data_IF_220734108875
#
_entry.id   IF_220734108875
#
_cell.length_a   1.000
_cell.length_b   1.000
_cell.length_c   1.000
_cell.angle_alpha   90.00
_cell.angle_beta   90.00
_cell.angle_gamma   90.00
#
_symmetry.space_group_name_H-M   'P 1'
#
loop_
_entity.id
_entity.type
_entity.pdbx_description
1 polymer ?
#
# COMPACT_ATOMS: atom_id res chain seq x y z
N UNK A 1 67.67 -31.46 -7.69
CA UNK A 1 66.95 -29.61 -7.72
C UNK A 1 65.75 -29.81 -6.79
N UNK A 2 65.72 -28.85 -5.73
CA UNK A 2 65.30 -28.56 -5.03
C UNK A 2 64.79 -26.95 -4.90
N UNK A 3 63.23 -26.83 -5.10
CA UNK A 3 62.71 -25.71 -5.34
C UNK A 3 62.02 -24.88 -4.09
N UNK A 4 62.73 -24.26 -3.29
CA UNK A 4 62.30 -23.40 -2.42
C UNK A 4 61.21 -22.63 -2.83
N UNK A 5 59.80 -23.11 -2.07
CA UNK A 5 58.77 -22.52 -1.90
C UNK A 5 58.76 -21.04 -1.02
N UNK A 6 59.50 -19.83 -1.35
CA UNK A 6 58.97 -18.76 -0.73
C UNK A 6 57.49 -18.50 -0.16
N UNK A 7 57.57 -18.27 0.85
CA UNK A 7 56.00 -18.23 1.93
C UNK A 7 55.79 -16.63 1.01
N UNK A 8 55.00 -16.00 0.82
CA UNK A 8 54.26 -14.65 0.38
C UNK A 8 53.62 -14.36 2.16
N UNK A 9 54.39 -13.28 2.59
CA UNK A 9 53.45 -12.84 3.97
C UNK A 9 51.74 -12.05 3.85
N UNK A 10 51.15 -12.77 4.40
CA UNK A 10 49.66 -12.23 4.82
C UNK A 10 49.72 -10.88 4.78
N UNK A 11 48.78 -9.99 4.53
CA UNK A 11 48.27 -9.20 5.20
C UNK A 11 47.78 -9.43 6.59
N UNK A 12 48.32 -9.07 7.64
CA UNK A 12 47.57 -8.67 9.24
C UNK A 12 46.36 -7.67 8.69
N UNK A 13 45.21 -8.15 9.04
CA UNK A 13 44.36 -6.81 8.92
C UNK A 13 44.35 -6.29 10.47
N UNK A 14 44.60 -5.07 10.68
CA UNK A 14 45.03 -4.59 11.94
C UNK A 14 43.54 -4.34 12.64
N UNK A 15 43.69 -5.31 13.32
CA UNK A 15 42.30 -5.28 14.69
C UNK A 15 41.72 -4.10 15.16
N UNK A 16 40.83 -3.18 14.79
CA UNK A 16 40.24 -1.80 15.28
C UNK A 16 40.62 -1.84 16.44
N UNK A 17 40.73 -1.27 17.40
CA UNK A 17 40.63 -1.53 19.05
C UNK A 17 39.26 -1.51 19.55
N UNK A 18 38.76 -2.21 19.93
CA UNK A 18 37.30 -2.31 20.62
C UNK A 18 36.89 -1.00 21.51
N UNK A 19 37.87 0.00 22.07
CA UNK A 19 38.22 1.46 22.54
C UNK A 19 37.80 2.42 21.60
N UNK A 20 38.30 2.55 20.08
CA UNK A 20 38.04 3.45 19.36
C UNK A 20 36.79 3.37 18.68
N UNK A 21 36.28 2.13 18.55
CA UNK A 21 34.77 1.48 18.15
C UNK A 21 33.37 2.21 19.35
N UNK A 22 34.14 2.35 20.64
CA UNK A 22 33.30 2.48 22.05
C UNK A 22 32.96 4.24 21.95
N UNK A 23 34.14 4.52 21.50
CA UNK A 23 34.12 6.27 21.43
C UNK A 23 33.49 6.94 20.28
N UNK A 24 33.53 5.73 19.05
CA UNK A 24 33.08 6.69 18.15
C UNK A 24 31.42 7.09 18.29
N UNK A 25 30.82 4.98 19.14
CA UNK A 25 29.70 5.10 18.91
C UNK A 25 28.81 6.30 19.93
N UNK A 26 29.71 6.18 20.90
CA UNK A 26 29.93 7.53 22.18
C UNK A 26 29.23 8.60 22.10
N UNK A 27 29.74 9.51 21.35
CA UNK A 27 29.13 10.80 20.74
C UNK A 27 28.25 10.75 19.63
N UNK A 28 27.71 9.69 18.97
CA UNK A 28 26.45 9.23 18.70
C UNK A 28 25.24 9.37 19.30
N UNK A 29 25.29 9.33 20.52
CA UNK A 29 24.43 8.87 21.77
C UNK A 29 24.22 10.38 22.10
N UNK A 30 24.70 11.38 22.46
CA UNK A 30 23.49 12.33 22.56
C UNK A 30 23.13 12.61 21.19
N UNK A 31 23.50 13.37 20.55
CA UNK A 31 22.78 13.30 18.83
C UNK A 31 21.54 12.74 18.80
N UNK A 32 21.49 11.13 18.86
CA UNK A 32 20.20 10.57 18.95
C UNK A 32 19.12 10.85 19.79
N UNK A 33 19.72 10.96 21.30
CA UNK A 33 19.01 11.12 22.14
C UNK A 33 17.89 12.61 21.76
N UNK A 34 19.04 13.60 21.19
CA UNK A 34 18.72 15.13 21.46
C UNK A 34 17.51 14.57 19.50
N UNK A 35 17.72 14.00 18.64
CA UNK A 35 16.80 13.51 17.41
C UNK A 35 15.36 12.83 18.27
N UNK A 36 15.68 12.06 19.22
CA UNK A 36 14.62 11.52 19.96
C UNK A 36 13.58 12.35 20.29
N UNK A 37 13.89 14.00 20.72
CA UNK A 37 13.35 14.56 21.39
C UNK A 37 12.50 15.67 20.70
N UNK A 38 12.95 15.88 19.49
CA UNK A 38 12.61 16.38 18.41
C UNK A 38 11.04 17.12 18.48
N UNK A 39 10.73 17.42 18.31
CA UNK A 39 9.24 17.76 18.05
C UNK A 39 8.76 19.47 17.23
N UNK A 40 8.00 18.77 16.01
CA UNK A 40 7.68 20.31 15.25
C UNK A 40 6.94 21.33 16.24
N UNK A 41 7.25 22.85 16.83
CA UNK A 41 6.68 23.25 17.33
C UNK A 41 4.79 23.78 16.75
N UNK A 42 3.97 23.97 17.63
CA UNK A 42 2.67 24.16 17.25
C UNK A 42 2.46 25.16 15.83
N UNK A 43 3.14 25.86 16.17
CA UNK A 43 3.45 27.67 14.93
C UNK A 43 3.65 27.30 13.68
N UNK A 44 4.35 26.36 13.47
CA UNK A 44 4.83 25.62 12.61
C UNK A 44 4.25 24.27 11.63
N UNK A 45 3.21 23.62 12.56
CA UNK A 45 2.72 22.44 12.14
C UNK A 45 2.14 22.70 10.53
N UNK A 46 1.34 23.39 10.12
CA UNK A 46 1.09 23.84 8.99
C UNK A 46 1.92 24.04 7.74
N UNK A 47 2.89 24.57 8.25
CA UNK A 47 3.76 24.67 7.19
C UNK A 47 4.97 23.11 6.96
N UNK A 48 4.82 22.36 8.08
CA UNK A 48 5.08 20.92 8.50
C UNK A 48 4.50 20.07 7.53
N UNK A 49 3.10 19.91 7.77
CA UNK A 49 2.48 19.24 6.97
C UNK A 49 2.16 19.84 5.55
N UNK A 50 2.34 21.04 5.45
CA UNK A 50 2.57 21.21 3.48
C UNK A 50 3.84 20.28 3.23
N UNK A 51 4.53 20.65 3.80
CA UNK A 51 6.37 19.95 3.18
C UNK A 51 6.20 18.46 3.00
N UNK A 52 5.34 17.86 4.17
CA UNK A 52 5.12 16.48 4.16
C UNK A 52 4.36 16.31 2.58
N UNK A 53 3.40 17.17 2.40
CA UNK A 53 2.36 17.25 1.26
C UNK A 53 3.44 17.24 0.00
N UNK A 54 3.94 17.72 -0.11
CA UNK A 54 5.03 17.90 -1.15
C UNK A 54 6.06 17.04 -1.66
N UNK A 55 6.72 16.67 -0.25
CA UNK A 55 7.56 15.60 -0.32
C UNK A 55 7.13 14.25 -0.69
N UNK A 56 5.71 14.03 -0.42
CA UNK A 56 4.87 13.00 -0.81
C UNK A 56 4.80 13.41 -1.86
N UNK A 57 4.30 14.13 -2.41
CA UNK A 57 3.65 13.93 -4.01
C UNK A 57 5.38 14.43 -4.75
N UNK A 58 5.98 14.80 -4.43
CA UNK A 58 7.65 14.59 -5.15
C UNK A 58 8.35 12.94 -5.29
N UNK A 59 7.91 12.00 -4.08
CA UNK A 59 7.85 10.93 -3.96
C UNK A 59 7.44 10.14 -5.35
N UNK A 60 6.41 10.30 -5.09
CA UNK A 60 5.10 9.40 -5.28
C UNK A 60 5.25 10.15 -7.28
N UNK A 61 5.29 11.56 -7.84
CA UNK A 61 5.75 11.63 -8.96
C UNK A 61 6.99 10.64 -9.08
N UNK A 62 8.57 11.02 -8.51
CA UNK A 62 9.35 10.54 -9.00
C UNK A 62 9.55 9.01 -9.39
N UNK A 63 8.36 8.49 -8.76
CA UNK A 63 8.20 6.57 -8.94
C UNK A 63 7.31 6.89 -10.27
N UNK A 64 6.40 7.50 -10.84
CA UNK A 64 5.26 7.29 -11.41
C UNK A 64 5.24 8.50 -12.49
N UNK A 65 6.12 9.38 -13.07
CA UNK A 65 5.86 10.72 -13.73
C UNK A 65 4.82 10.84 -14.92
N UNK A 66 4.79 9.46 -15.29
CA UNK A 66 4.01 9.59 -16.89
C UNK A 66 2.43 9.71 -16.11
N UNK A 67 2.19 9.36 -14.35
CA UNK A 67 0.84 9.15 -14.34
C UNK A 67 0.00 11.30 -14.05
N UNK A 68 1.05 12.48 -14.11
CA UNK A 68 1.03 13.56 -14.46
C UNK A 68 1.54 14.08 -15.73
N UNK A 69 2.28 13.71 -16.02
CA UNK A 69 2.79 14.60 -17.34
C UNK A 69 2.08 13.89 -18.34
N UNK A 70 1.83 13.04 -18.68
CA UNK A 70 0.95 11.79 -19.65
C UNK A 70 -0.23 11.20 -19.20
N UNK A 71 -0.74 11.56 -18.31
CA UNK A 71 -2.15 11.15 -17.66
C UNK A 71 -2.63 10.11 -18.53
N UNK A 72 -3.12 9.01 -18.42
CA UNK A 72 -4.36 8.29 -18.97
C UNK A 72 -5.11 7.27 -18.02
N UNK A 73 -5.67 6.85 -17.99
CA UNK A 73 -6.73 6.28 -17.13
C UNK A 73 -6.58 4.74 -17.26
N UNK A 74 -6.78 4.32 -15.92
CA UNK A 74 -6.13 2.79 -15.69
C UNK A 74 -7.38 2.16 -15.51
N UNK A 75 -7.41 0.44 -15.94
CA UNK A 75 -8.48 -0.11 -16.07
C UNK A 75 -10.14 0.45 -15.51
N UNK A 76 -10.09 0.39 -14.59
CA UNK A 76 -11.51 0.24 -14.06
C UNK A 76 -11.98 2.04 -13.84
N UNK A 77 -10.76 3.00 -13.44
CA UNK A 77 -10.76 4.16 -13.46
C UNK A 77 -11.27 4.70 -15.00
N UNK A 78 -11.07 4.24 -16.00
CA UNK A 78 -11.66 4.91 -17.45
C UNK A 78 -12.86 4.09 -17.52
N UNK A 79 -13.26 2.75 -17.53
CA UNK A 79 -13.85 1.99 -18.19
C UNK A 79 -15.29 2.12 -17.08
N UNK A 80 -15.30 2.12 -15.53
CA UNK A 80 -16.42 1.98 -14.76
C UNK A 80 -16.89 3.30 -14.14
N UNK A 81 -15.65 3.38 -13.52
CA UNK A 81 -15.59 5.09 -12.62
C UNK A 81 -16.02 6.23 -13.18
N UNK A 82 -15.33 6.58 -14.41
CA UNK A 82 -15.57 8.12 -15.22
C UNK A 82 -16.39 7.55 -15.99
N UNK A 83 -16.75 6.62 -16.95
CA UNK A 83 -17.77 6.07 -17.64
C UNK A 83 -19.41 6.26 -16.60
N UNK A 84 -19.71 5.67 -15.53
CA UNK A 84 -20.73 5.26 -14.97
C UNK A 84 -20.96 6.79 -14.19
N UNK A 85 -19.79 8.01 -14.07
CA UNK A 85 -20.05 9.66 -13.40
C UNK A 85 -20.67 10.22 -14.40
N UNK A 86 -19.76 9.87 -15.83
CA UNK A 86 -20.59 10.58 -17.35
C UNK A 86 -21.94 10.15 -17.11
N UNK A 87 -22.07 8.98 -17.17
CA UNK A 87 -23.52 8.66 -17.97
C UNK A 87 -24.61 8.86 -17.10
N UNK A 88 -24.27 8.59 -15.86
CA UNK A 88 -25.57 8.42 -14.23
C UNK A 88 -25.42 9.82 -13.71
N UNK A 89 -24.20 10.74 -13.99
CA UNK A 89 -23.71 11.54 -12.64
C UNK A 89 -23.88 11.24 -11.50
N UNK A 90 -24.88 11.94 -9.77
CA UNK A 90 -24.26 11.83 -8.81
C UNK A 90 -24.96 10.47 -8.38
N UNK A 91 -25.72 9.53 -9.36
CA UNK A 91 -26.39 8.32 -9.41
C UNK A 91 -25.25 7.25 -9.46
N UNK A 92 -24.39 7.35 -9.86
CA UNK A 92 -23.32 6.39 -10.58
C UNK A 92 -22.76 5.60 -8.34
N UNK A 93 -23.30 6.74 -7.55
CA UNK A 93 -22.21 6.50 -6.32
C UNK A 93 -23.50 5.15 -5.54
N UNK A 94 -24.27 5.22 -6.19
CA UNK A 94 -25.39 4.49 -5.70
C UNK A 94 -25.39 2.55 -6.33
N UNK A 95 -24.32 2.20 -7.32
CA UNK A 95 -24.48 1.35 -8.49
C UNK A 95 -22.90 0.49 -7.70
N UNK A 96 -23.16 -1.09 -7.39
CA UNK A 96 -22.28 -1.66 -7.17
C UNK A 96 -21.51 -1.74 -8.36
N UNK A 97 -20.17 -2.20 -8.00
CA UNK A 97 -18.99 -2.55 -9.38
C UNK A 97 -19.89 -3.86 -9.75
N UNK A 98 -20.33 -4.29 -11.35
CA UNK A 98 -20.28 -5.31 -11.85
C UNK A 98 -19.64 -6.78 -11.75
N UNK A 99 -18.26 -6.50 -11.17
CA UNK A 99 -17.17 -7.91 -11.29
C UNK A 99 -16.90 -7.89 -9.59
N UNK A 100 -16.63 -6.59 -9.06
CA UNK A 100 -16.66 -6.86 -7.74
C UNK A 100 -17.27 -6.79 -6.52
N UNK A 101 -18.62 -7.21 -7.27
CA UNK A 101 -20.35 -6.82 -6.41
C UNK A 101 -20.39 -5.57 -5.37
N UNK A 102 -19.76 -4.59 -4.86
CA UNK A 102 -19.22 -3.69 -3.74
C UNK A 102 -19.16 -2.46 -4.43
N UNK A 103 -19.58 -1.55 -3.49
CA UNK A 103 -19.14 -0.19 -3.99
C UNK A 103 -18.16 0.38 -3.80
N UNK A 104 -18.20 1.32 -4.72
CA UNK A 104 -16.44 1.85 -4.72
C UNK A 104 -16.94 4.08 -5.03
N UNK A 105 -17.41 4.26 -3.67
CA UNK A 105 -17.87 5.56 -3.70
C UNK A 105 -16.87 6.46 -3.53
N UNK A 106 -15.18 6.48 -3.15
CA UNK A 106 -14.29 7.47 -3.18
C UNK A 106 -13.74 7.51 -4.89
N UNK A 107 -13.74 6.04 -5.31
CA UNK A 107 -13.29 5.88 -7.01
C UNK A 107 -13.88 6.93 -7.95
N UNK A 108 -15.55 6.85 -7.42
CA UNK A 108 -16.67 7.32 -7.89
C UNK A 108 -16.66 8.65 -7.95
N UNK A 109 -16.35 9.72 -6.49
CA UNK A 109 -16.46 10.46 -6.10
C UNK A 109 -15.01 10.87 -6.84
N UNK A 110 -13.91 10.95 -7.35
CA UNK A 110 -13.09 11.72 -7.85
C UNK A 110 -13.06 11.36 -9.71
N UNK A 111 -14.29 10.54 -9.86
CA UNK A 111 -14.64 10.23 -11.50
C UNK A 111 -15.53 11.56 -11.32
N UNK A 112 -16.85 11.47 -10.49
CA UNK A 112 -17.06 13.21 -10.34
C UNK A 112 -16.87 14.52 -10.33
N UNK A 113 -15.46 14.50 -9.43
CA UNK A 113 -14.92 15.63 -9.67
C UNK A 113 -14.05 15.72 -11.01
N UNK A 114 -13.51 15.05 -11.69
CA UNK A 114 -13.02 14.82 -12.99
C UNK A 114 -14.05 15.23 -13.85
N UNK A 115 -15.37 15.45 -13.76
CA UNK A 115 -16.27 15.83 -14.85
C UNK A 115 -16.57 17.76 -14.57
N UNK A 116 -15.67 18.07 -13.75
CA UNK A 116 -16.24 19.76 -13.56
C UNK A 116 -14.86 20.22 -14.15
N UNK A 117 -14.06 19.30 -15.05
CA UNK A 117 -12.75 19.81 -15.47
C UNK A 117 -13.07 19.40 -17.05
N UNK A 118 -12.22 19.59 -18.27
CA UNK A 118 -12.26 19.51 -19.68
C UNK A 118 -12.56 17.07 -19.66
N UNK A 119 -12.34 16.99 -20.69
CA UNK A 119 -12.55 15.57 -20.38
C UNK A 119 -10.97 15.17 -20.77
N UNK A 120 -10.35 15.75 -21.48
CA UNK A 120 -8.57 16.08 -21.88
C UNK A 120 -7.68 16.04 -20.77
N UNK A 121 -8.86 16.34 -19.33
CA UNK A 121 -7.84 16.23 -18.09
C UNK A 121 -8.34 15.41 -16.80
N UNK A 122 -9.47 14.36 -17.59
CA UNK A 122 -10.10 13.60 -16.31
C UNK A 122 -9.17 12.71 -15.64
N UNK A 123 -8.12 11.46 -16.40
CA UNK A 123 -7.14 10.87 -16.08
C UNK A 123 -6.50 11.78 -15.06
N UNK A 124 -5.72 13.40 -15.59
CA UNK A 124 -5.41 13.58 -14.30
C UNK A 124 -5.92 14.17 -12.78
N UNK A 125 -7.15 14.64 -13.08
CA UNK A 125 -7.94 15.13 -12.25
C UNK A 125 -7.97 13.62 -11.23
N UNK A 126 -8.56 12.20 -11.48
CA UNK A 126 -8.40 11.44 -10.78
C UNK A 126 -7.05 10.59 -10.16
N UNK A 127 -6.11 10.97 -10.91
CA UNK A 127 -4.21 10.61 -10.94
C UNK A 127 -4.60 11.83 -9.18
N UNK A 128 -4.54 12.81 -9.35
CA UNK A 128 -4.15 13.43 -8.24
C UNK A 128 -5.08 13.65 -7.07
N UNK A 129 -6.42 13.13 -7.34
CA UNK A 129 -7.46 12.73 -5.96
C UNK A 129 -6.72 11.43 -5.31
N UNK A 130 -6.22 10.47 -6.14
CA UNK A 130 -5.51 8.89 -5.73
C UNK A 130 -4.06 9.48 -4.71
N UNK A 131 -3.47 10.24 -5.52
CA UNK A 131 -1.87 10.71 -5.31
C UNK A 131 -2.95 11.66 -4.08
N UNK A 132 -3.52 12.78 -3.38
CA UNK A 132 -4.14 13.23 -2.38
C UNK A 132 -4.02 12.01 -1.33
N UNK A 133 -4.84 11.55 -1.35
CA UNK A 133 -5.15 10.53 -0.49
C UNK A 133 -4.29 9.06 -0.05
N UNK A 134 -3.33 8.62 -1.17
CA UNK A 134 -2.18 8.24 -0.77
C UNK A 134 -1.51 8.92 -0.05
N UNK A 135 -1.14 10.36 0.05
CA UNK A 135 -0.31 10.77 1.25
C UNK A 135 -0.82 11.40 2.37
N UNK A 136 -1.91 10.79 2.65
CA UNK A 136 -2.66 11.60 3.84
C UNK A 136 -2.05 10.26 4.99
N UNK A 137 -2.20 8.69 4.53
CA UNK A 137 -1.67 8.20 5.78
C UNK A 137 -0.29 8.71 6.03
N UNK A 138 0.95 8.96 5.27
CA UNK A 138 2.07 9.51 6.73
C UNK A 138 1.42 10.72 6.37
N UNK A 139 0.97 11.87 6.01
CA UNK A 139 0.33 13.20 6.59
C UNK A 139 -0.92 13.29 8.15
N UNK A 140 -1.12 11.96 8.11
CA UNK A 140 -1.83 11.51 9.80
C UNK A 140 -0.90 10.91 10.91
N UNK A 141 0.74 10.40 10.29
CA UNK A 141 1.69 9.55 11.34
C UNK A 141 2.52 10.37 11.97
N UNK A 142 2.76 11.51 10.53
CA UNK A 142 3.84 13.11 11.14
C UNK A 142 3.15 14.25 11.69
N UNK A 143 1.68 13.85 12.49
CA UNK A 143 0.72 14.84 12.72
C UNK A 143 1.16 14.54 14.18
N UNK A 144 1.17 15.72 15.36
CA UNK A 144 1.38 15.81 16.61
C UNK A 144 -0.05 14.32 16.91
N UNK A 145 -0.77 13.99 16.38
CA UNK A 145 -1.74 12.91 16.82
C UNK A 145 -0.44 10.93 17.27
N UNK A 146 0.08 11.33 16.56
CA UNK A 146 1.74 10.34 17.05
C UNK A 146 2.60 11.32 17.98
N UNK A 147 2.88 11.70 18.03
CA UNK A 147 4.08 12.71 19.52
C UNK A 147 4.10 11.41 20.03
N UNK A 148 3.58 10.72 20.61
CA UNK A 148 4.28 9.70 21.69
C UNK A 148 5.51 8.78 20.93
N UNK A 149 5.45 8.46 19.60
CA UNK A 149 6.26 7.95 18.75
C UNK A 149 7.14 9.33 17.97
N UNK A 150 8.62 8.93 18.16
CA UNK A 150 9.57 10.29 17.93
C UNK A 150 9.53 10.14 16.62
N UNK A 151 9.76 11.84 16.38
CA UNK A 151 9.42 12.20 14.46
C UNK A 151 10.10 11.29 13.73
N UNK A 152 11.67 11.26 14.39
CA UNK A 152 12.83 10.51 13.06
C UNK A 152 12.29 9.13 12.80
N UNK A 153 11.53 8.13 13.46
CA UNK A 153 10.68 7.23 13.46
C UNK A 153 9.39 6.94 12.50
N UNK A 154 8.89 8.29 12.86
CA UNK A 154 7.38 8.57 12.08
C UNK A 154 8.21 8.96 10.42
N UNK A 155 8.87 9.93 10.20
CA UNK A 155 9.58 10.23 9.14
C UNK A 155 10.22 9.08 8.28
N UNK A 156 10.90 8.20 9.36
CA UNK A 156 11.74 6.73 8.16
C UNK A 156 10.31 5.92 7.87
N UNK A 157 9.51 5.90 8.64
CA UNK A 157 8.29 5.07 8.59
C UNK A 157 7.57 5.39 7.47
N UNK A 158 7.28 6.68 7.02
CA UNK A 158 6.64 7.43 6.25
C UNK A 158 7.43 7.17 5.10
N UNK A 159 8.50 7.27 4.84
CA UNK A 159 9.70 7.28 3.33
C UNK A 159 9.49 6.04 3.11
N UNK A 160 9.11 5.20 4.03
CA UNK A 160 9.36 3.30 4.01
C UNK A 160 8.12 2.86 3.29
N UNK A 161 7.04 3.72 3.62
CA UNK A 161 5.60 3.61 3.00
C UNK A 161 5.81 4.07 1.44
N UNK A 162 6.22 4.96 1.59
CA UNK A 162 6.33 5.91 -0.01
C UNK A 162 7.30 4.86 -0.76
N UNK A 163 8.19 4.61 -0.34
CA UNK A 163 9.22 4.06 -1.05
C UNK A 163 8.64 2.42 -0.94
N UNK A 164 8.23 1.88 -0.35
CA UNK A 164 7.91 0.94 -0.45
C UNK A 164 8.12 -0.22 -1.66
N UNK A 165 8.82 -1.36 -1.95
CA UNK A 165 9.16 -2.01 -3.14
C UNK A 165 7.53 -2.52 -3.63
N UNK A 166 7.46 -3.15 -4.44
CA UNK A 166 6.35 -4.31 -5.25
C UNK A 166 4.78 -3.64 -5.07
N UNK A 167 4.67 -1.76 -5.43
CA UNK A 167 3.52 -1.20 -4.64
C UNK A 167 3.10 -0.66 -6.30
N UNK A 168 3.71 -0.92 -7.17
CA UNK A 168 3.26 -0.21 -8.11
C UNK A 168 1.78 -0.20 -9.18
N UNK A 169 0.97 -1.08 -8.60
CA UNK A 169 -0.43 -1.49 -8.88
C UNK A 169 -1.57 -0.30 -7.94
N UNK A 170 -1.02 0.12 -6.73
CA UNK A 170 -1.87 0.99 -5.90
C UNK A 170 -0.97 2.16 -5.58
N UNK A 171 -0.39 2.54 -6.89
CA UNK A 171 0.60 4.24 -6.56
C UNK A 171 -0.27 5.04 -7.89
N UNK A 172 -0.98 5.65 -7.08
CA UNK A 172 -1.35 6.87 -8.92
C UNK A 172 -2.60 7.03 -9.63
N UNK A 173 -3.68 6.02 -8.95
CA UNK A 173 -4.71 5.36 -10.01
C UNK A 173 -5.85 5.24 -8.37
N UNK A 174 -7.03 5.66 -8.73
CA UNK A 174 -8.19 5.43 -8.38
C UNK A 174 -8.79 4.43 -8.06
N UNK A 175 -8.50 3.36 -8.82
CA UNK A 175 -8.92 1.73 -8.73
C UNK A 175 -8.36 1.34 -7.71
N UNK A 176 -7.12 1.92 -6.95
CA UNK A 176 -6.67 1.15 -5.76
C UNK A 176 -6.54 2.17 -4.65
N UNK A 177 -7.13 3.11 -4.68
CA UNK A 177 -7.26 4.15 -3.53
C UNK A 177 -7.88 3.54 -2.15
N UNK A 178 -8.63 2.76 -1.72
CA UNK A 178 -9.19 1.45 -0.95
C UNK A 178 -7.82 1.23 -0.31
N UNK A 179 -7.31 1.17 -0.85
CA UNK A 179 -5.90 0.48 -0.22
C UNK A 179 -5.19 1.17 0.83
N UNK A 180 -5.02 2.43 0.30
CA UNK A 180 -4.43 3.66 1.33
C UNK A 180 -5.56 4.16 2.53
N UNK A 181 -6.85 4.05 1.49
CA UNK A 181 -7.98 4.64 2.80
C UNK A 181 -8.17 3.38 4.01
N UNK A 182 -7.58 2.63 3.73
CA UNK A 182 -7.67 1.15 4.61
C UNK A 182 -6.73 1.29 5.30
N UNK A 183 -5.83 1.72 5.08
CA UNK A 183 -4.61 2.09 5.80
C UNK A 183 -4.44 3.08 6.69
N UNK A 184 -5.05 4.33 5.93
CA UNK A 184 -5.52 5.45 7.07
C UNK A 184 -6.65 5.42 7.87
N UNK A 185 -7.71 4.62 7.23
CA UNK A 185 -8.89 4.38 8.34
C UNK A 185 -8.26 3.50 9.82
N UNK A 186 -7.66 2.49 9.42
CA UNK A 186 -6.94 1.65 10.34
C UNK A 186 -5.87 2.20 11.88
N UNK A 187 -5.64 3.59 10.91
CA UNK A 187 -4.45 4.50 11.51
C UNK A 187 -5.68 5.28 12.35
N UNK A 188 -6.30 5.86 12.08
CA UNK A 188 -7.49 6.41 12.88
C UNK A 188 -7.63 5.89 14.13
N UNK A 189 -8.57 4.55 13.82
CA UNK A 189 -8.74 3.98 15.01
C UNK A 189 -7.93 3.55 15.96
N UNK A 190 -6.60 3.06 15.59
CA UNK A 190 -5.39 2.98 16.42
C UNK A 190 -5.10 3.88 17.34
N UNK A 191 -5.11 5.38 16.77
CA UNK A 191 -4.28 6.37 17.16
C UNK A 191 -5.05 6.93 18.07
N UNK A 192 -4.00 7.46 19.26
CA UNK A 192 -5.00 8.42 20.26
C UNK A 192 -5.67 9.36 20.39
N UNK A 193 -6.76 9.03 21.65
CA UNK A 193 -7.82 9.90 21.32
C UNK A 193 -7.21 11.45 21.59
N UNK A 194 -8.45 12.21 21.06
CA UNK A 194 -8.18 13.30 20.49
C UNK A 194 -9.30 14.01 21.09
N UNK A 195 -9.20 15.60 21.87
CA UNK A 195 -9.85 16.67 22.35
C UNK A 195 -10.56 17.67 20.86
N UNK A 196 -10.09 17.55 20.20
CA UNK A 196 -10.05 18.32 18.75
C UNK A 196 -11.32 18.32 18.05
N UNK A 197 -12.34 18.91 17.72
CA UNK A 197 -13.08 18.48 17.30
C UNK A 197 -12.83 18.47 15.32
N UNK A 198 -12.14 19.29 14.79
CA UNK A 198 -11.38 18.85 12.97
C UNK A 198 -10.75 17.86 13.29
N UNK A 199 -10.07 16.69 14.37
CA UNK A 199 -9.64 15.27 14.03
C UNK A 199 -10.76 14.78 14.20
N UNK A 200 -11.85 15.09 15.13
CA UNK A 200 -13.81 14.04 15.12
C UNK A 200 -13.97 13.85 13.63
N UNK A 201 -14.21 15.16 13.45
CA UNK A 201 -15.07 15.51 11.86
C UNK A 201 -13.75 14.79 10.80
N UNK A 202 -12.59 14.82 10.71
CA UNK A 202 -11.79 13.93 9.77
C UNK A 202 -12.04 12.03 10.24
N UNK A 203 -11.58 11.94 11.26
CA UNK A 203 -11.81 10.77 11.96
C UNK A 203 -13.48 10.32 10.85
N UNK A 204 -14.19 10.60 11.30
CA UNK A 204 -15.74 10.39 10.85
C UNK A 204 -15.72 10.42 9.35
N UNK A 205 -15.17 11.11 8.40
CA UNK A 205 -15.28 11.22 7.51
C UNK A 205 -14.27 10.19 6.67
N UNK A 206 -13.17 9.43 7.11
CA UNK A 206 -12.37 8.42 7.08
C UNK A 206 -12.89 7.55 6.96
N UNK A 207 -13.78 6.79 8.24
CA UNK A 207 -14.59 5.75 8.75
C UNK A 207 -15.80 5.64 7.43
N UNK A 208 -16.54 6.38 7.46
CA UNK A 208 -17.38 6.73 6.18
C UNK A 208 -17.39 6.06 5.32
N UNK A 209 -16.33 7.23 4.83
CA UNK A 209 -15.80 6.88 3.42
C UNK A 209 -15.13 5.74 3.30
N UNK A 210 -14.64 5.09 3.77
CA UNK A 210 -13.83 3.46 3.91
C UNK A 210 -15.15 2.68 4.20
N UNK A 211 -16.02 2.79 4.36
CA UNK A 211 -17.16 2.06 5.15
C UNK A 211 -18.16 2.08 4.04
N UNK A 212 -18.23 2.88 2.88
CA UNK A 212 -18.84 3.11 1.65
C UNK A 212 -17.81 2.60 0.46
N UNK A 213 -17.04 2.54 0.65
CA UNK A 213 -15.87 2.77 -0.55
C UNK A 213 -15.79 0.82 -0.94
N UNK A 214 -14.80 0.33 0.27
CA UNK A 214 -14.71 -1.51 0.20
C UNK A 214 -15.19 -1.99 1.30
N UNK A 215 -15.24 -3.21 1.04
CA UNK A 215 -15.09 -4.27 1.75
C UNK A 215 -13.85 -4.41 2.96
N UNK A 216 -12.68 -3.63 3.08
CA UNK A 216 -11.93 -3.36 3.86
C UNK A 216 -12.47 -2.71 4.69
N UNK A 217 -13.89 -2.08 4.66
CA UNK A 217 -14.85 -1.54 5.62
C UNK A 217 -14.75 -2.15 6.43
N UNK A 218 -15.16 -3.87 6.13
CA UNK A 218 -16.32 -5.02 6.72
C UNK A 218 -14.89 -5.29 8.31
N UNK A 219 -13.59 -5.42 7.17
CA UNK A 219 -12.58 -6.10 7.60
C UNK A 219 -11.73 -4.96 8.83
N UNK A 220 -12.25 -4.05 9.11
CA UNK A 220 -11.94 -2.98 10.06
C UNK A 220 -13.06 -3.16 11.37
N UNK A 221 -14.25 -3.78 10.99
CA UNK A 221 -15.08 -3.95 11.85
C UNK A 221 -14.61 -4.54 13.02
N UNK A 222 -14.26 -5.68 13.25
CA UNK A 222 -13.62 -6.46 14.48
C UNK A 222 -12.14 -5.82 14.74
N UNK A 223 -11.79 -4.57 13.75
CA UNK A 223 -10.46 -4.04 14.82
C UNK A 223 -11.09 -2.77 15.99
N UNK A 224 -11.97 -1.99 15.22
CA UNK A 224 -13.17 -0.97 15.95
C UNK A 224 -13.37 -1.64 17.05
N UNK A 225 -14.18 -3.14 17.29
CA UNK A 225 -14.82 -3.10 18.33
C UNK A 225 -13.65 -3.79 19.31
N UNK A 226 -12.43 -4.20 18.76
CA UNK A 226 -10.98 -4.64 19.67
C UNK A 226 -10.80 -3.06 20.62
N UNK A 227 -10.91 -2.38 19.44
CA UNK A 227 -10.77 -0.82 20.46
C UNK A 227 -11.25 -0.23 20.69
N UNK A 228 -12.58 -0.69 20.83
CA UNK A 228 -14.02 -0.33 21.58
C UNK A 228 -13.78 -1.01 22.96
N UNK A 229 -13.71 -2.09 22.53
CA UNK A 229 -13.37 -3.46 24.16
C UNK A 229 -12.53 -2.88 25.08
N UNK A 230 -11.19 -2.52 24.34
CA UNK A 230 -9.96 -2.10 25.10
C UNK A 230 -10.12 -0.86 25.42
N UNK A 231 -10.36 0.01 25.24
CA UNK A 231 -10.88 1.81 25.64
C UNK A 231 -11.90 1.89 26.71
N UNK A 232 -13.17 1.51 26.06
CA UNK A 232 -14.30 1.92 27.01
C UNK A 232 -15.08 3.09 27.34
N UNK A 233 -14.62 3.77 25.60
CA UNK A 233 -15.06 4.70 25.44
C UNK A 233 -15.61 5.64 24.30
N UNK A 234 -16.49 6.24 24.85
CA UNK A 234 -17.60 7.45 24.11
C UNK A 234 -16.62 7.48 22.10
N UNK A 235 -15.79 7.62 22.05
CA UNK A 235 -15.33 8.37 20.66
C UNK A 235 -14.89 6.73 20.19
N UNK A 236 -14.22 6.01 20.86
CA UNK A 236 -13.89 4.78 20.29
C UNK A 236 -15.59 3.96 19.32
N UNK A 237 -17.05 4.12 20.91
CA UNK A 237 -17.99 3.65 20.41
C UNK A 237 -18.22 4.30 19.42
N UNK A 238 -18.37 5.53 19.23
CA UNK A 238 -18.65 6.26 17.63
C UNK A 238 -18.04 5.65 16.84
N UNK A 239 -16.52 5.36 16.77
CA UNK A 239 -16.51 5.33 15.35
C UNK A 239 -16.32 3.91 14.79
N UNK A 240 -16.70 2.68 15.91
CA UNK A 240 -17.52 1.66 15.14
C UNK A 240 -18.99 2.29 15.11
N UNK A 241 -19.64 2.80 15.55
CA UNK A 241 -20.94 2.81 14.90
C UNK A 241 -21.00 3.42 13.35
N UNK A 242 -19.64 4.35 13.02
CA UNK A 242 -19.46 4.80 11.72
C UNK A 242 -19.55 3.93 10.98
N UNK A 243 -18.55 3.06 10.93
CA UNK A 243 -18.15 2.20 10.41
C UNK A 243 -19.31 1.58 9.60
N UNK A 244 -20.25 0.96 10.81
CA UNK A 244 -21.12 -0.70 11.02
C UNK A 244 -22.23 -0.15 10.13
N UNK A 245 -23.09 0.98 9.85
CA UNK A 245 -24.13 1.20 8.32
C UNK A 245 -23.21 0.51 7.11
N UNK A 246 -22.15 1.26 6.94
CA UNK A 246 -21.20 1.24 5.37
C UNK A 246 -20.81 -0.22 5.24
N UNK A 247 -20.33 -0.84 6.34
CA UNK A 247 -19.65 -2.17 6.29
C UNK A 247 -20.83 -3.48 5.98
N UNK A 248 -22.00 -3.02 6.85
CA UNK A 248 -23.07 -3.56 6.53
C UNK A 248 -23.52 -3.82 4.82
N UNK A 249 -24.12 -2.71 4.92
CA UNK A 249 -24.32 -2.67 3.15
C UNK A 249 -23.09 -3.38 2.03
N UNK A 250 -21.87 -3.22 2.19
CA UNK A 250 -20.78 -3.65 1.95
C UNK A 250 -21.06 -4.98 1.50
N UNK A 251 -20.85 -5.83 3.18
CA UNK A 251 -20.83 -7.08 3.43
C UNK A 251 -22.31 -7.73 2.64
N UNK A 252 -23.21 -7.33 2.56
CA UNK A 252 -24.41 -7.34 1.95
C UNK A 252 -24.37 -7.63 0.50
N UNK A 253 -24.03 -6.45 -0.09
CA UNK A 253 -23.82 -6.63 -1.16
C UNK A 253 -22.77 -7.38 -2.03
N UNK A 254 -21.80 -7.34 -1.06
CA UNK A 254 -20.81 -8.80 -1.63
C UNK A 254 -21.19 -10.44 -1.54
N UNK A 255 -22.33 -10.55 -0.42
CA UNK A 255 -22.61 -11.86 0.07
C UNK A 255 -24.21 -12.23 -0.99
N UNK A 256 -24.69 -11.28 -1.47
CA UNK A 256 -25.99 -11.24 -2.21
C UNK A 256 -25.80 -10.91 -3.68
N UNK A 257 -24.08 -10.22 -4.19
CA UNK A 257 -23.87 -10.14 -5.34
C UNK A 257 -23.61 -11.26 -6.07
N UNK A 258 -24.15 -11.46 -7.37
CA UNK A 258 -23.85 -13.22 -8.38
C UNK A 258 -22.91 -12.70 -9.22
N UNK A 259 -22.32 -11.49 -9.26
CA UNK A 259 -21.05 -10.84 -9.99
C UNK A 259 -19.66 -11.40 -9.83
N UNK A 260 -19.30 -12.40 -9.08
CA UNK A 260 -17.99 -12.67 -9.23
C UNK A 260 -17.76 -14.28 -10.04
N UNK A 261 -17.73 -14.57 -11.60
CA UNK A 261 -17.56 -15.66 -11.94
C UNK A 261 -16.72 -16.90 -11.06
N UNK A 262 -16.98 -17.86 -10.70
CA UNK A 262 -16.61 -18.90 -10.25
C UNK A 262 -15.29 -19.21 -10.75
N UNK A 263 -13.88 -18.64 -10.72
CA UNK A 263 -13.44 -19.41 -11.16
C UNK A 263 -12.06 -20.53 -10.08
N UNK A 264 -11.20 -21.78 -10.72
CA UNK A 264 -10.68 -22.33 -9.55
C UNK A 264 -9.42 -21.36 -9.12
N UNK A 265 -9.75 -20.99 -7.62
CA UNK A 265 -8.36 -20.69 -7.10
C UNK A 265 -7.26 -21.43 -7.11
N UNK A 266 -7.18 -22.69 -7.38
CA UNK A 266 -6.10 -23.22 -7.63
C UNK A 266 -5.16 -23.19 -5.83
N UNK A 267 -5.78 -23.04 -4.91
CA UNK A 267 -4.97 -22.86 -3.29
C UNK A 267 -4.44 -24.16 -3.19
N UNK A 268 -3.38 -24.30 -2.99
CA UNK A 268 -2.30 -25.04 -1.91
C UNK A 268 -1.73 -24.54 -1.27
N UNK A 269 -0.85 -25.72 -0.65
CA UNK A 269 -0.01 -25.22 0.52
C UNK A 269 1.41 -24.26 -0.42
N UNK A 270 1.92 -24.79 -1.12
CA UNK A 270 2.86 -24.51 -2.02
C UNK A 270 2.29 -23.11 -2.57
N UNK A 271 1.85 -22.61 -3.43
CA UNK A 271 1.69 -21.41 -3.85
C UNK A 271 1.49 -20.23 -2.42
N UNK A 272 0.55 -20.91 -1.12
CA UNK A 272 0.91 -20.51 -0.16
C UNK A 272 1.84 -19.89 0.67
N UNK A 273 3.18 -20.55 0.77
CA UNK A 273 4.60 -20.51 1.03
C UNK A 273 4.97 -19.54 -0.10
N UNK A 274 4.39 -19.69 -1.55
CA UNK A 274 5.42 -18.87 -2.31
C UNK A 274 4.63 -17.09 -2.17
N UNK A 275 3.22 -17.07 -1.84
CA UNK A 275 3.06 -16.00 -2.09
C UNK A 275 3.53 -15.19 -0.65
N UNK A 276 3.45 -15.79 0.89
CA UNK A 276 3.81 -15.39 1.65
C UNK A 276 4.89 -15.18 2.01
N UNK A 277 6.19 -15.86 1.42
CA UNK A 277 7.68 -16.04 1.51
C UNK A 277 7.99 -14.79 -0.02
N UNK A 278 7.29 -15.15 -0.50
CA UNK A 278 8.12 -14.34 -1.89
C UNK A 278 7.27 -12.80 -1.71
N UNK A 279 6.12 -12.64 -1.64
CA UNK A 279 5.30 -11.28 -2.28
C UNK A 279 5.63 -10.38 -0.93
N UNK A 280 5.00 -11.26 0.27
CA UNK A 280 5.28 -10.67 1.63
C UNK A 280 6.29 -10.37 2.58
N UNK A 281 7.07 -11.40 2.56
CA UNK A 281 8.59 -11.06 3.17
C UNK A 281 9.60 -11.17 2.39
N UNK A 282 9.93 -11.36 1.65
CA UNK A 282 10.83 -10.96 0.51
C UNK A 282 10.96 -9.94 -0.15
N UNK A 283 9.69 -10.09 -1.14
CA UNK A 283 9.47 -8.79 -2.13
C UNK A 283 9.77 -6.97 -1.27
N UNK A 284 8.75 -6.76 -0.16
CA UNK A 284 8.98 -5.34 0.29
C UNK A 284 10.32 -5.35 0.46
N UNK A 285 11.53 -6.14 0.80
CA UNK A 285 12.76 -5.84 1.53
C UNK A 285 13.73 -5.91 0.11
N UNK A 286 13.37 -6.89 -1.05
CA UNK A 286 14.51 -7.16 -1.74
C UNK A 286 14.15 -6.07 -2.98
N UNK A 287 12.72 -6.50 -3.06
CA UNK A 287 12.05 -5.60 -4.96
C UNK A 287 11.44 -6.80 -5.03
N UNK A 288 10.74 -6.23 -6.25
CA UNK A 288 10.29 -7.39 -7.18
C UNK A 288 11.17 -7.29 -8.40
N UNK A 289 11.42 -6.39 -8.81
CA UNK A 289 12.60 -6.91 -9.88
C UNK A 289 14.23 -7.37 -9.58
N UNK A 290 14.40 -7.29 -8.50
CA UNK A 290 14.96 -8.71 -7.65
C UNK A 290 14.45 -10.00 -7.66
N UNK A 291 13.50 -9.94 -7.01
CA UNK A 291 13.16 -11.47 -7.28
C UNK A 291 12.87 -12.30 -8.54
N UNK A 292 12.09 -11.34 -9.78
CA UNK A 292 12.07 -11.75 -10.93
C UNK A 292 13.32 -11.86 -11.00
N UNK A 293 14.55 -10.87 -11.41
CA UNK A 293 16.37 -11.42 -11.81
C UNK A 293 16.45 -12.83 -11.16
N UNK A 294 16.29 -12.94 -9.66
CA UNK A 294 16.46 -14.13 -9.43
C UNK A 294 15.50 -15.55 -9.36
N UNK A 295 14.60 -15.60 -9.78
CA UNK A 295 14.00 -16.44 -10.55
C UNK A 295 14.16 -16.95 -11.93
N UNK A 296 14.47 -15.66 -12.89
CA UNK A 296 14.44 -16.13 -14.08
C UNK A 296 16.45 -16.57 -14.60
N UNK A 297 17.00 -15.88 -13.86
CA UNK A 297 18.20 -15.53 -14.10
C UNK A 297 19.24 -16.57 -13.45
N UNK A 298 19.29 -16.70 -12.36
CA UNK A 298 20.38 -16.58 -11.06
C UNK A 298 19.85 -18.08 -10.70
N UNK A 299 19.12 -18.58 -9.97
CA UNK A 299 18.35 -19.49 -9.15
C UNK A 299 16.85 -20.34 -9.23
N UNK A 300 16.84 -20.97 -10.70
CA UNK A 300 15.47 -21.24 -10.95
C UNK A 300 15.15 -22.28 -10.24
N UNK A 301 15.78 -22.98 -9.52
CA UNK A 301 15.72 -24.22 -9.03
C UNK A 301 15.40 -24.28 -7.28
N UNK A 302 15.90 -23.06 -7.17
CA UNK A 302 15.91 -22.59 -5.25
C UNK A 302 15.22 -21.75 -5.12
N UNK A 303 13.89 -21.11 -5.82
CA UNK A 303 12.68 -20.15 -5.78
C UNK A 303 12.11 -20.70 -4.40
N UNK A 304 11.35 -22.15 -5.27
CA UNK A 304 10.93 -22.68 -3.69
C UNK A 304 11.36 -22.70 -2.48
N UNK A 305 12.67 -23.13 -2.06
CA UNK A 305 13.58 -23.37 -1.04
C UNK A 305 13.98 -21.44 -0.31
N UNK A 306 14.40 -20.85 -0.93
CA UNK A 306 14.21 -19.54 -0.84
C UNK A 306 12.57 -18.78 0.02
N UNK A 307 11.90 -19.25 -0.92
CA UNK A 307 10.46 -19.22 -0.11
C UNK A 307 9.82 -19.22 0.68
N UNK A 308 10.25 -21.00 0.80
CA UNK A 308 10.20 -21.52 2.31
C UNK A 308 10.88 -21.34 3.76
N UNK A 309 11.98 -20.71 3.39
CA UNK A 309 13.01 -20.03 4.51
C UNK A 309 12.71 -18.48 4.47
N UNK A 310 12.27 -17.94 3.55
CA UNK A 310 10.94 -16.72 3.78
C UNK A 310 10.07 -16.68 4.55
N UNK A 311 9.20 -17.99 4.41
CA UNK A 311 8.17 -17.81 5.06
C UNK A 311 8.05 -18.58 6.79
N UNK A 312 9.02 -19.19 6.96
CA UNK A 312 9.56 -19.07 8.01
C UNK A 312 10.13 -18.43 9.05
N UNK A 313 11.13 -17.57 8.58
CA UNK A 313 11.36 -16.35 9.32
C UNK A 313 10.65 -15.36 9.22
N UNK A 314 9.49 -15.12 8.26
CA UNK A 314 8.25 -14.19 8.33
C UNK A 314 7.33 -14.46 9.56
N UNK A 315 7.05 -15.73 9.12
CA UNK A 315 5.89 -16.52 10.38
C UNK A 315 6.49 -16.28 11.62
N UNK A 316 7.92 -16.31 12.02
CA UNK A 316 8.83 -16.34 13.41
C UNK A 316 8.62 -14.97 13.67
N UNK A 317 9.03 -13.74 13.16
CA UNK A 317 8.73 -12.28 13.53
C UNK A 317 7.08 -11.65 13.74
N UNK A 318 6.17 -12.52 12.68
CA UNK A 318 5.12 -12.15 13.27
C UNK A 318 4.39 -12.33 14.61
N UNK A 319 5.00 -14.08 15.11
CA UNK A 319 4.45 -14.90 15.72
C UNK A 319 5.10 -14.03 17.48
N UNK A 320 6.46 -13.51 17.07
CA UNK A 320 6.90 -12.46 17.92
C UNK A 320 6.61 -11.80 18.09
N UNK A 321 6.25 -10.19 17.26
CA UNK A 321 5.54 -9.48 17.51
C UNK A 321 4.23 -9.58 17.90
N UNK A 322 3.21 -10.50 17.21
CA UNK A 322 2.01 -10.83 18.21
C UNK A 322 1.82 -11.02 19.52
N UNK A 323 2.98 -11.85 19.96
CA UNK A 323 3.25 -12.31 21.45
C UNK A 323 3.36 -11.15 22.25
N UNK A 324 4.32 -10.36 21.69
CA UNK A 324 5.37 -9.20 22.52
C UNK A 324 4.52 -7.46 22.18
N UNK A 325 4.26 -7.62 21.21
CA UNK A 325 3.97 -6.33 20.51
C UNK A 325 2.77 -5.03 21.67
N UNK A 326 2.81 -4.40 21.41
CA UNK A 326 1.68 -3.34 22.08
C UNK A 326 0.44 -3.66 21.15
N UNK A 327 -0.77 -3.36 21.71
CA UNK A 327 -1.59 -3.56 21.23
C UNK A 327 -2.06 -3.24 20.26
N UNK A 328 -1.72 -2.24 19.66
CA UNK A 328 -1.66 -1.49 18.18
C UNK A 328 -1.38 -1.91 17.02
N UNK A 329 0.06 -2.32 17.75
CA UNK A 329 0.69 -3.34 16.24
C UNK A 329 0.14 -4.33 16.14
N UNK A 330 -0.24 -5.23 17.18
CA UNK A 330 -1.31 -6.96 16.90
C UNK A 330 -2.10 -6.71 16.50
N UNK A 331 -3.21 -5.32 16.41
CA UNK A 331 -4.15 -5.02 15.50
C UNK A 331 -4.14 -4.54 14.23
N UNK A 332 -2.79 -3.86 13.97
CA UNK A 332 -2.41 -3.37 12.48
C UNK A 332 -2.53 -4.97 11.63
N UNK A 333 -0.88 -5.71 12.19
CA UNK A 333 -0.59 -6.75 11.89
C UNK A 333 -2.47 -7.73 11.63
N UNK A 334 -3.07 -8.04 12.35
CA UNK A 334 -4.42 -8.45 12.37
C UNK A 334 -5.13 -7.95 11.20
N UNK A 335 -5.22 -7.00 11.19
CA UNK A 335 -6.01 -6.27 10.23
C UNK A 335 -5.05 -6.67 8.90
N UNK A 336 -4.22 -6.06 8.68
CA UNK A 336 -3.47 -6.21 7.22
C UNK A 336 -3.36 -8.17 7.03
N UNK A 337 -3.54 -8.83 7.58
CA UNK A 337 -3.18 -10.32 7.17
C UNK A 337 -4.44 -10.87 7.25
N UNK A 338 -5.96 -10.34 7.64
CA UNK A 338 -7.24 -10.68 7.44
C UNK A 338 -7.62 -9.95 6.26
N UNK A 339 -6.82 -8.93 6.06
CA UNK A 339 -7.52 -8.07 4.53
C UNK A 339 -7.06 -9.21 3.51
N UNK A 340 -5.71 -9.59 3.86
CA UNK A 340 -5.15 -10.74 2.55
C UNK A 340 -6.05 -12.14 2.47
N UNK A 341 -5.95 -12.55 3.80
CA UNK A 341 -6.54 -14.16 3.56
C UNK A 341 -8.24 -13.61 2.99
N UNK A 342 -9.04 -12.78 3.26
CA UNK A 342 -10.27 -12.83 2.54
C UNK A 342 -9.76 -12.80 1.29
N UNK A 343 -8.66 -11.39 0.22
CA UNK A 343 -8.18 -11.40 -0.70
C UNK A 343 -7.86 -12.65 -1.59
N UNK A 344 -7.42 -13.55 -0.65
CA UNK A 344 -6.77 -15.15 -1.29
C UNK A 344 -8.11 -15.97 -1.20
N UNK A 345 -9.38 -15.58 -0.46
CA UNK A 345 -10.59 -16.58 -0.36
C UNK A 345 -11.09 -16.06 -1.31
N UNK A 346 -11.16 -15.01 -1.96
CA UNK A 346 -12.47 -14.45 -3.05
C UNK A 346 -11.59 -13.58 -4.30
N UNK A 347 -10.22 -13.97 -4.31
CA UNK A 347 -9.81 -13.33 -5.72
C UNK A 347 -10.56 -12.78 -7.12
N UNK A 348 -10.30 -11.26 -7.35
CA UNK A 348 -11.18 -11.33 -8.62
C UNK A 348 -10.22 -11.53 -9.78
N UNK A 349 -10.69 -12.61 -10.06
CA UNK A 349 -10.39 -13.26 -11.37
C UNK A 349 -9.67 -12.64 -12.29
N UNK A 350 -8.98 -12.93 -12.65
CA UNK A 350 -7.72 -12.18 -14.05
C UNK A 350 -8.48 -12.95 -15.47
N UNK A 351 -8.17 -12.15 -16.50
CA UNK A 351 -8.88 -12.46 -17.94
C UNK A 351 -7.76 -13.61 -18.34
N UNK A 352 -6.96 -14.04 -17.60
CA UNK A 352 -6.19 -15.16 -18.00
C UNK A 352 -6.50 -16.14 -17.56
N UNK A 353 -6.58 -17.85 -18.40
CA UNK A 353 -7.15 -19.16 -17.76
C UNK A 353 -6.43 -19.62 -16.54
N UNK A 354 -5.49 -19.21 -16.36
CA UNK A 354 -4.58 -19.50 -15.15
C UNK A 354 -5.27 -19.78 -13.88
N UNK A 355 -5.24 -20.39 -12.70
CA UNK A 355 -5.84 -20.03 -11.36
C UNK A 355 -5.27 -18.84 -10.54
N UNK A 356 -5.70 -18.00 -9.80
CA UNK A 356 -5.46 -16.61 -9.45
C UNK A 356 -4.50 -17.38 -8.40
N UNK A 357 -4.33 -18.38 -7.68
CA UNK A 357 -3.14 -18.49 -6.65
C UNK A 357 -1.64 -18.76 -7.32
N UNK A 358 -1.99 -19.03 -8.70
CA UNK A 358 -0.93 -19.00 -9.43
C UNK A 358 -0.33 -18.40 -9.59
N UNK A 359 -0.95 -17.52 -10.21
CA UNK A 359 -0.88 -16.11 -10.89
C UNK A 359 -0.14 -15.02 -9.30
N UNK A 360 -0.44 -15.24 -8.68
CA UNK A 360 -0.46 -14.74 -7.32
C UNK A 360 1.01 -15.10 -6.42
N UNK A 361 1.32 -15.95 -7.09
CA UNK A 361 2.73 -16.74 -6.56
C UNK A 361 3.97 -16.49 -7.06
N UNK A 362 3.65 -15.85 -8.24
CA UNK A 362 4.66 -15.35 -9.40
C UNK A 362 4.72 -13.46 -9.22
N UNK A 363 5.97 -13.73 -8.72
CA UNK A 363 6.32 -11.85 -8.65
C UNK A 363 6.14 -10.46 -9.70
N UNK A 364 4.84 -9.90 -9.61
CA UNK A 364 4.85 -8.91 -10.18
C UNK A 364 3.26 -8.75 -10.34
N UNK A 365 2.20 -10.19 -10.17
CA UNK A 365 1.28 -10.04 -9.78
C UNK A 365 0.50 -10.04 -8.29
N UNK A 366 -1.11 -9.40 -8.53
CA UNK A 366 -1.63 -9.14 -7.59
C UNK A 366 -0.93 -8.41 -6.37
N UNK A 367 0.12 -7.42 -6.75
CA UNK A 367 0.29 -6.50 -5.91
C UNK A 367 -0.38 -5.66 -5.28
N UNK A 368 -1.12 -5.25 -5.39
CA UNK A 368 -2.31 -4.51 -4.40
C UNK A 368 -3.11 -5.57 -3.41
N UNK A 369 -3.00 -6.90 -3.40
CA UNK A 369 -3.24 -7.95 -2.08
C UNK A 369 -2.16 -7.38 -1.43
N UNK A 370 -0.99 -7.67 -1.58
CA UNK A 370 0.07 -7.91 -0.41
C UNK A 370 0.41 -6.18 -0.26
N UNK A 371 -0.06 -5.23 -0.60
CA UNK A 371 0.02 -4.03 0.31
C UNK A 371 -0.11 -3.76 1.67
N UNK A 372 -1.33 -4.40 2.17
CA UNK A 372 -1.63 -3.93 3.74
C UNK A 372 -0.38 -4.80 4.60
N UNK A 373 -0.48 -6.16 4.18
CA UNK A 373 0.37 -6.94 5.14
C UNK A 373 1.46 -6.67 4.88
N UNK A 374 1.95 -6.06 4.17
CA UNK A 374 3.37 -6.19 3.74
C UNK A 374 3.96 -5.15 4.74
N UNK A 375 3.31 -3.81 4.78
CA UNK A 375 3.10 -2.66 5.80
C UNK A 375 2.93 -3.53 7.11
N UNK A 376 2.01 -4.35 7.77
CA UNK A 376 1.79 -4.56 8.82
C UNK A 376 3.23 -5.40 8.96
N UNK A 377 3.80 -6.07 8.12
CA UNK A 377 5.08 -7.06 8.49
C UNK A 377 6.53 -5.67 8.72
N UNK A 378 6.81 -4.95 7.88
CA UNK A 378 7.84 -3.31 7.92
C UNK A 378 7.17 -2.56 9.46
N UNK A 379 5.90 -2.80 9.65
CA UNK A 379 5.81 -2.19 11.01
C UNK A 379 6.02 -3.26 12.25
N UNK A 380 5.89 -4.61 12.17
CA UNK A 380 6.57 -5.63 12.69
C UNK A 380 7.86 -6.00 12.63
N UNK A 381 8.65 -5.54 12.23
CA UNK A 381 10.18 -5.64 11.82
C UNK A 381 10.44 -4.25 12.39
N UNK A 382 10.15 -3.16 12.26
CA UNK A 382 10.44 -1.42 12.72
C UNK A 382 10.19 -1.84 14.50
N UNK A 383 8.97 -2.28 14.66
CA UNK A 383 8.83 -2.44 16.12
C UNK A 383 9.92 -3.27 17.12
N UNK A 384 10.48 -4.38 16.18
CA UNK A 384 11.41 -5.19 16.87
C UNK A 384 12.42 -4.81 16.90
N UNK A 385 13.02 -4.19 15.74
CA UNK A 385 14.46 -3.63 15.51
C UNK A 385 14.62 -2.17 16.65
N UNK A 386 13.29 -1.43 16.70
CA UNK A 386 13.36 -0.92 17.99
C UNK A 386 13.20 -1.06 19.81
N UNK A 387 12.67 -2.25 20.02
CA UNK A 387 11.88 -1.88 21.26
C UNK A 387 12.23 -3.73 21.84
N UNK A 388 12.85 -4.84 21.06
CA UNK A 388 13.10 -6.43 21.23
C UNK A 388 14.47 -5.94 22.05
N UNK A 389 14.39 -7.67 22.95
CA UNK A 389 15.70 -8.01 22.96
C UNK A 389 17.01 -8.28 22.46
N UNK A 390 18.11 -8.29 22.81
CA UNK A 390 19.30 -7.88 21.59
C UNK A 390 19.30 -9.02 20.20
N UNK A 391 18.95 -10.42 20.30
CA UNK A 391 18.77 -11.47 19.32
C UNK A 391 18.05 -10.74 18.25
N UNK A 392 16.65 -10.57 18.78
CA UNK A 392 15.32 -10.65 18.17
C UNK A 392 15.92 -9.06 17.00
N UNK A 393 16.38 -8.38 17.70
CA UNK A 393 16.51 -7.16 17.28
C UNK A 393 17.83 -6.50 16.15
N UNK A 394 18.94 -7.53 16.08
CA UNK A 394 19.67 -8.03 15.06
C UNK A 394 18.99 -8.53 14.17
N UNK A 395 18.29 -9.14 14.40
CA UNK A 395 17.43 -10.04 13.16
C UNK A 395 16.42 -8.89 12.32
N UNK A 396 16.02 -8.23 13.21
CA UNK A 396 15.12 -7.07 12.19
C UNK A 396 16.23 -6.24 11.62
N UNK A 397 17.14 -5.70 12.21
CA UNK A 397 17.81 -5.26 11.59
C UNK A 397 18.59 -5.49 10.63
N UNK A 398 19.47 -6.61 10.19
CA UNK A 398 19.62 -7.84 9.44
C UNK A 398 18.37 -7.71 8.06
N UNK A 399 17.40 -7.98 8.15
CA UNK A 399 16.44 -8.20 7.14
C UNK A 399 16.36 -6.37 6.84
N UNK A 400 16.18 -5.36 7.98
CA UNK A 400 16.05 -4.00 7.38
C UNK A 400 17.10 -3.25 6.38
N UNK A 401 18.44 -3.73 6.67
CA UNK A 401 19.14 -3.89 5.93
C UNK A 401 19.09 -4.14 4.33
N UNK A 402 18.18 -4.96 4.03
CA UNK A 402 18.22 -5.54 2.74
C UNK A 402 17.38 -4.44 1.60
N UNK A 403 16.28 -3.61 2.42
CA UNK A 403 15.02 -2.79 1.93
C UNK A 403 15.93 -1.64 1.31
N UNK A 404 17.18 -1.02 1.63
CA UNK A 404 17.56 0.04 0.21
C UNK A 404 17.83 -0.79 -1.10
N UNK A 405 18.18 -2.09 -0.90
CA UNK A 405 18.66 -2.82 -2.20
C UNK A 405 16.85 -2.55 -2.65
N UNK A 406 15.97 -2.80 -2.50
CA UNK A 406 14.69 -3.20 -2.70
C UNK A 406 14.13 -1.98 -3.26
N UNK A 407 14.37 -1.02 -2.46
CA UNK A 407 14.06 0.64 -3.07
C UNK A 407 14.11 1.20 -4.53
N UNK A 408 15.68 1.05 -3.98
CA UNK A 408 16.56 1.45 -5.27
C UNK A 408 16.24 0.44 -6.69
N UNK A 409 15.86 -1.06 -6.59
CA UNK A 409 15.56 -1.73 -7.59
C UNK A 409 14.01 -1.89 -8.32
N UNK A 410 13.26 -1.05 -7.20
CA UNK A 410 11.85 -0.92 -7.56
C UNK A 410 11.49 0.46 -7.03
N UNK A 411 12.57 1.50 -7.45
CA UNK A 411 11.78 3.11 -7.37
C UNK A 411 11.35 3.49 -8.68
N UNK A 412 11.43 3.33 -9.64
CA UNK A 412 10.43 3.50 -11.22
C UNK A 412 9.73 2.59 -11.30
N UNK A 413 8.69 2.87 -11.50
CA UNK A 413 7.79 1.51 -11.76
C UNK A 413 7.34 2.15 -13.61
N UNK A 414 7.44 0.77 -14.67
CA UNK A 414 7.30 0.93 -15.89
C UNK A 414 5.98 1.97 -16.39
N UNK A 415 6.75 2.87 -17.06
CA UNK A 415 5.35 3.97 -17.64
C UNK A 415 4.24 3.08 -18.07
N UNK A 416 3.12 3.65 -18.22
CA UNK A 416 1.88 3.36 -19.09
C UNK A 416 2.07 3.26 -20.48
N UNK A 417 1.68 2.36 -21.40
CA UNK A 417 1.84 2.66 -22.80
C UNK A 417 1.06 3.70 -23.20
N UNK A 418 1.81 5.02 -24.08
CA UNK A 418 0.84 5.78 -24.60
C UNK A 418 -0.62 5.55 -25.45
N UNK A 419 -1.58 5.42 -25.07
CA UNK A 419 -2.85 5.20 -25.98
C UNK A 419 -3.27 6.33 -26.53
N UNK A 420 -2.09 7.46 -26.93
CA UNK A 420 -3.07 8.58 -27.46
C UNK A 420 -4.10 9.19 -26.98
N UNK A 421 -4.31 9.02 -25.90
CA UNK A 421 -5.81 9.61 -25.20
C UNK A 421 -5.96 10.68 -25.51
N UNK A 422 -5.20 11.85 -25.68
CA UNK A 422 -5.38 13.21 -26.07
C UNK A 422 -6.11 13.64 -27.02
N UNK A 423 -5.95 13.06 -28.11
CA UNK A 423 -6.17 12.79 -29.60
C UNK A 423 -7.96 11.87 -29.49
N UNK A 424 -8.06 11.19 -28.75
CA UNK A 424 -9.60 10.32 -28.37
C UNK A 424 -10.69 11.61 -27.99
N UNK A 425 -9.31 11.92 -26.34
CA UNK A 425 -10.50 12.91 -26.07
C UNK A 425 -11.00 14.55 -26.71
N UNK A 426 -10.08 14.83 -27.36
CA UNK A 426 -10.22 15.97 -28.18
C UNK A 426 -11.47 15.72 -30.03
N UNK A 427 -11.46 14.46 -30.26
CA UNK A 427 -12.31 13.42 -31.05
C UNK A 427 -13.73 13.71 -30.29
N UNK A 428 -13.63 13.15 -29.52
CA UNK A 428 -14.68 12.93 -28.54
C UNK A 428 -15.65 14.47 -28.42
N UNK A 429 -14.86 15.55 -27.71
CA UNK A 429 -15.19 16.85 -27.67
C UNK A 429 -15.66 17.23 -28.91
N UNK A 430 -15.42 16.92 -29.85
CA UNK A 430 -15.92 17.86 -30.95
C UNK A 430 -16.65 17.26 -31.82
N UNK A 431 -16.90 15.63 -30.88
CA UNK A 431 -18.21 15.11 -32.21
C UNK A 431 -19.58 15.71 -31.50
N UNK A 432 -20.32 15.82 -32.57
CA UNK A 432 -21.95 16.16 -32.47
C UNK A 432 -22.46 14.77 -31.36
N UNK A 433 -23.83 15.54 -30.10
CA UNK A 433 -24.62 14.44 -29.45
C UNK A 433 -24.78 13.06 -30.12
N UNK A 434 -25.21 12.16 -29.54
CA UNK A 434 -25.14 10.56 -29.88
C UNK A 434 -24.27 10.22 -30.61
N UNK A 435 -22.97 10.57 -30.31
CA UNK A 435 -21.69 9.66 -30.86
C UNK A 435 -21.17 9.04 -29.73
N UNK A 436 -20.77 7.68 -30.42
CA UNK A 436 -20.55 6.83 -29.21
C UNK A 436 -18.91 6.69 -29.84
N UNK A 437 -17.84 6.49 -28.62
CA UNK A 437 -16.38 6.51 -29.04
C UNK A 437 -15.98 5.75 -28.26
N UNK A 438 -15.28 4.36 -28.21
CA UNK A 438 -14.72 3.45 -27.41
C UNK A 438 -12.95 4.12 -27.34
N UNK A 439 -12.59 3.97 -26.54
CA UNK A 439 -10.84 4.63 -26.02
C UNK A 439 -10.52 3.48 -25.46
N UNK A 440 -9.77 2.70 -25.58
CA UNK A 440 -8.15 2.41 -25.24
C UNK A 440 -7.67 2.69 -23.75
N UNK A 441 -7.77 1.70 -22.48
CA UNK A 441 -7.14 1.88 -21.34
C UNK A 441 -5.92 1.30 -20.91
N UNK A 442 -4.98 1.71 -20.17
CA UNK A 442 -4.18 1.04 -19.42
C UNK A 442 -4.28 -0.02 -18.59
N UNK A 443 -4.21 -1.11 -18.09
CA UNK A 443 -2.63 -1.93 -18.89
C UNK A 443 -3.35 -2.71 -20.09
N UNK A 444 -2.44 -2.62 -21.06
CA UNK A 444 -2.27 -3.04 -22.12
C UNK A 444 -1.82 -4.62 -21.90
N UNK A 445 -2.89 -5.33 -21.82
CA UNK A 445 -2.97 -6.81 -21.78
C UNK A 445 -4.56 -7.73 -22.27
N UNK A 446 -4.46 -8.58 -22.01
CA UNK A 446 -5.10 -9.72 -22.64
C UNK A 446 -6.71 -9.06 -22.19
N UNK A 447 -7.07 -8.40 -21.02
CA UNK A 447 -8.56 -7.97 -21.01
C UNK A 447 -8.97 -6.94 -21.72
N UNK A 448 -8.00 -6.76 -22.78
CA UNK A 448 -8.36 -5.51 -23.71
C UNK A 448 -9.61 -4.22 -22.88
N UNK A 449 -8.65 -3.46 -22.19
CA UNK A 449 -9.65 -2.80 -21.65
C UNK A 449 -10.10 -1.51 -22.45
N UNK A 450 -11.36 -1.02 -22.51
CA UNK A 450 -11.72 -0.14 -23.49
C UNK A 450 -13.04 1.02 -22.64
N UNK A 451 -13.17 2.24 -22.71
CA UNK A 451 -13.65 2.73 -22.06
C UNK A 451 -15.04 3.50 -23.29
N UNK A 452 -16.11 2.81 -23.51
CA UNK A 452 -16.85 3.64 -24.40
C UNK A 452 -17.98 4.69 -23.48
N UNK A 453 -17.86 5.43 -24.31
CA UNK A 453 -18.44 6.69 -24.22
C UNK A 453 -19.47 7.71 -25.19
N UNK A 454 -20.74 7.74 -24.91
CA UNK A 454 -21.57 8.09 -25.97
C UNK A 454 -22.12 10.13 -25.43
N UNK A 455 -21.86 10.73 -26.42
CA UNK A 455 -21.42 12.24 -25.93
C UNK A 455 -23.50 13.00 -25.70
N UNK A 456 -23.45 13.43 -24.88
CA UNK A 456 -24.10 13.74 -24.37
C UNK A 456 -24.94 15.45 -25.40
#
# INVERSE_FOLDING_TARGET
MSINSEKLPQPTLAAIPRSALAKRIGWLRPRLQALSRLEVPANYSVLFQLSVLLAGFGIIFSRRPDAILNAQFWAEDGQRWYADAYQFGIRCLLMPDELGGYFHSVSRLSALTALIFPFSMAPLVMNLCAIVIQILPASIFLSSRFSNIALWKRLAAAFVYFALPNTYEVNANTTTIQWHLGLLACMVLLAPLTHSWKWHVFDGVVLVLISLDSPVGVVLLPVAAAVWWMRRNRGSAISLGLLLPGAMIQGLTVLFSHARPVAPNGANWHRLVSILGGQIFLSPLLGNMTLLHMTWRHFPNYVFTRETVAFVIGLTILFYALRYAPAEVKLFILFGFAVLSLSLARPIPGTVPQPMWELMSFPGHGNRYYFLPSIAFMAALAWIATSASKVPRWIAWLLLLMLPLGIVRDWRYPEFVDLHFQEYASRFEASPPGTKIAIPLNPVNAAHWTMELTKH
#
